data_IF_285906055221
#
_entry.id   IF_285906055221
#
_cell.length_a   1.000
_cell.length_b   1.000
_cell.length_c   1.000
_cell.angle_alpha   90.00
_cell.angle_beta   90.00
_cell.angle_gamma   90.00
#
_symmetry.space_group_name_H-M   'P 1'
#
loop_
_entity.id
_entity.type
_entity.pdbx_description
1 polymer ?
#
# COMPACT_ATOMS: atom_id res chain seq x y z
N UNK A 1 -43.39 60.09 59.43
CA UNK A 1 -42.48 58.84 59.52
C UNK A 1 -42.41 58.71 57.95
N UNK A 2 -41.54 59.55 57.16
CA UNK A 2 -41.40 59.24 55.54
C UNK A 2 -40.68 57.73 55.46
N UNK A 3 -41.00 56.74 54.39
CA UNK A 3 -40.10 56.01 54.46
C UNK A 3 -39.85 56.10 52.96
N UNK A 4 -39.08 56.86 52.30
CA UNK A 4 -37.96 56.66 50.95
C UNK A 4 -37.57 55.15 50.39
N UNK A 5 -38.72 54.92 49.50
CA UNK A 5 -38.00 54.35 48.30
C UNK A 5 -37.36 54.58 47.76
N UNK A 6 -35.94 53.57 47.16
CA UNK A 6 -35.30 53.85 46.73
C UNK A 6 -35.52 52.55 45.63
N UNK A 7 -35.21 53.27 44.14
CA UNK A 7 -35.34 52.51 42.70
C UNK A 7 -33.74 52.20 42.55
N UNK A 8 -33.35 51.17 42.27
CA UNK A 8 -32.27 50.80 41.79
C UNK A 8 -32.35 50.32 40.47
N UNK A 9 -31.82 51.26 39.10
CA UNK A 9 -32.05 50.59 37.86
C UNK A 9 -30.86 49.66 37.48
N UNK A 10 -31.35 48.82 37.36
CA UNK A 10 -30.11 47.35 36.92
C UNK A 10 -30.01 47.81 35.55
N UNK A 11 -28.77 47.88 34.87
CA UNK A 11 -27.99 48.07 33.73
C UNK A 11 -27.59 46.79 33.09
N UNK A 12 -28.24 46.23 32.11
CA UNK A 12 -28.15 44.39 31.66
C UNK A 12 -27.05 45.21 30.56
N UNK A 13 -25.79 44.74 30.79
CA UNK A 13 -25.04 44.61 29.85
C UNK A 13 -24.93 43.51 28.99
N UNK A 14 -25.35 43.89 27.49
CA UNK A 14 -25.45 42.67 26.97
C UNK A 14 -24.04 42.33 26.38
N UNK A 15 -23.46 41.24 26.93
CA UNK A 15 -22.39 40.41 26.33
C UNK A 15 -22.45 40.11 24.99
N UNK A 16 -22.23 40.49 23.73
CA UNK A 16 -21.99 40.45 22.52
C UNK A 16 -20.44 39.59 22.36
N UNK A 17 -20.72 38.11 22.70
CA UNK A 17 -19.74 37.16 22.44
C UNK A 17 -19.78 36.89 20.95
N UNK A 18 -18.29 37.36 20.30
CA UNK A 18 -17.73 37.25 18.90
C UNK A 18 -17.37 35.51 19.37
N UNK A 19 -18.04 34.96 18.55
CA UNK A 19 -17.30 33.75 18.12
C UNK A 19 -16.91 33.80 17.24
N UNK A 20 -14.85 33.49 17.64
CA UNK A 20 -14.29 33.90 16.52
C UNK A 20 -14.43 32.22 16.45
N UNK A 21 -15.07 32.04 15.39
CA UNK A 21 -14.57 30.97 14.21
C UNK A 21 -12.76 30.15 14.30
N UNK A 22 -12.52 30.02 15.05
CA UNK A 22 -11.55 29.18 14.69
C UNK A 22 -11.22 28.27 13.04
N UNK A 23 -10.90 29.33 12.26
CA UNK A 23 -10.46 28.33 10.86
C UNK A 23 -9.34 27.60 11.34
N UNK A 24 -10.13 26.57 10.90
CA UNK A 24 -8.66 24.98 11.03
C UNK A 24 -7.85 25.51 10.27
N UNK A 25 -6.70 25.56 10.75
CA UNK A 25 -5.78 25.90 9.94
C UNK A 25 -5.29 25.21 8.95
N UNK A 26 -4.96 25.84 7.28
CA UNK A 26 -5.18 24.20 6.27
C UNK A 26 -3.70 23.70 6.72
N UNK A 27 -3.95 22.06 7.21
CA UNK A 27 -2.81 21.48 7.04
C UNK A 27 -1.97 21.55 5.66
N UNK A 28 -0.77 21.72 5.94
CA UNK A 28 0.25 22.20 4.87
C UNK A 28 1.40 20.94 4.85
N UNK A 29 1.64 20.52 5.98
CA UNK A 29 2.62 19.25 6.34
C UNK A 29 2.11 17.95 6.09
N UNK A 30 2.47 16.74 5.24
CA UNK A 30 2.27 15.70 5.32
C UNK A 30 3.19 14.47 5.10
N UNK A 31 2.93 13.03 5.46
CA UNK A 31 4.11 12.42 5.08
C UNK A 31 3.41 11.57 5.03
N UNK A 32 4.29 10.94 4.05
CA UNK A 32 3.66 9.11 3.40
C UNK A 32 4.93 8.32 3.78
N UNK A 33 4.59 6.98 4.03
CA UNK A 33 5.65 5.90 4.41
C UNK A 33 5.76 5.25 3.07
N UNK A 34 6.52 4.42 2.82
CA UNK A 34 6.84 3.51 2.21
C UNK A 34 7.89 2.51 2.55
N UNK A 35 7.93 1.12 1.59
CA UNK A 35 9.01 -0.06 2.21
C UNK A 35 9.31 -0.22 1.40
N UNK A 36 10.40 -1.02 1.20
CA UNK A 36 11.35 -2.03 0.03
C UNK A 36 10.69 -2.89 -0.55
N UNK A 37 10.48 -2.29 -1.88
CA UNK A 37 9.98 -3.02 -2.83
C UNK A 37 10.12 -3.06 -4.06
N UNK A 38 10.79 -3.26 -4.94
CA UNK A 38 11.44 -2.97 -6.44
C UNK A 38 10.54 -1.83 -7.04
N UNK A 39 8.93 -1.88 -7.08
CA UNK A 39 7.39 -1.04 -7.92
C UNK A 39 8.07 0.19 -6.98
N UNK A 40 7.97 -0.04 -5.68
CA UNK A 40 8.22 1.42 -4.79
C UNK A 40 9.78 2.15 -4.88
N UNK A 41 10.44 1.90 -5.18
CA UNK A 41 11.64 2.29 -5.03
C UNK A 41 11.49 3.43 -5.86
N UNK A 42 10.48 4.22 -6.75
CA UNK A 42 10.54 5.32 -7.22
C UNK A 42 10.04 6.48 -5.97
N UNK A 43 9.48 5.90 -5.20
CA UNK A 43 8.87 6.97 -3.42
C UNK A 43 10.57 7.42 -2.96
N UNK A 44 11.44 6.36 -3.01
CA UNK A 44 12.61 6.91 -2.22
C UNK A 44 13.56 8.06 -3.15
N UNK A 45 13.25 7.31 -4.46
CA UNK A 45 14.21 8.29 -5.44
C UNK A 45 13.51 10.04 -5.62
N UNK A 46 12.04 10.14 -5.04
CA UNK A 46 11.21 11.07 -5.54
C UNK A 46 12.07 11.90 -3.99
N UNK A 47 12.16 11.18 -3.05
CA UNK A 47 12.69 12.50 -1.67
C UNK A 47 14.33 12.28 -2.03
N UNK A 48 14.82 11.45 -2.47
CA UNK A 48 16.34 12.21 -2.94
C UNK A 48 16.91 12.93 -4.22
N UNK A 49 16.00 12.76 -5.04
CA UNK A 49 16.60 13.94 -6.10
C UNK A 49 15.36 15.00 -6.20
N UNK A 50 14.37 15.20 -5.31
CA UNK A 50 13.68 16.69 -4.91
C UNK A 50 12.70 16.66 -5.64
N UNK A 51 12.19 15.93 -6.22
CA UNK A 51 11.39 15.44 -7.14
C UNK A 51 10.03 15.79 -6.14
N UNK A 52 9.92 15.25 -5.20
CA UNK A 52 8.77 15.74 -4.50
C UNK A 52 8.64 16.90 -4.02
N UNK A 53 9.24 17.68 -3.45
CA UNK A 53 10.04 19.08 -3.08
C UNK A 53 9.21 19.87 -4.01
N UNK A 54 9.73 19.68 -5.47
CA UNK A 54 8.86 20.48 -6.70
C UNK A 54 7.42 20.48 -7.22
N UNK A 55 7.05 18.95 -6.55
CA UNK A 55 5.53 19.12 -6.58
C UNK A 55 4.89 19.72 -5.30
N UNK A 56 5.51 19.55 -4.35
CA UNK A 56 5.29 20.13 -3.27
C UNK A 56 5.29 21.38 -2.99
N UNK A 57 5.94 22.24 -3.78
CA UNK A 57 6.15 23.20 -3.51
C UNK A 57 5.55 24.56 -4.67
N UNK A 58 5.45 23.45 -5.92
CA UNK A 58 4.30 23.70 -7.04
C UNK A 58 2.31 24.58 -6.30
N UNK A 59 2.44 23.52 -5.04
CA UNK A 59 1.16 23.50 -4.33
C UNK A 59 0.97 24.50 -2.79
N UNK A 60 1.71 24.96 -2.70
CA UNK A 60 2.46 25.75 -1.87
C UNK A 60 2.16 24.94 -0.29
N UNK A 61 3.06 23.23 -0.31
CA UNK A 61 2.82 22.43 0.98
C UNK A 61 3.71 21.99 1.10
N UNK A 62 4.06 20.88 2.20
CA UNK A 62 5.23 20.46 2.48
C UNK A 62 4.90 18.42 2.22
N UNK A 63 5.63 17.68 1.59
CA UNK A 63 5.54 16.35 1.53
C UNK A 63 7.23 15.85 2.06
N UNK A 64 6.95 15.00 2.95
CA UNK A 64 7.87 13.87 3.96
C UNK A 64 7.44 12.33 2.83
N UNK A 65 8.75 12.03 2.33
CA UNK A 65 8.52 10.54 2.03
C UNK A 65 9.12 9.95 2.84
N UNK A 66 9.14 8.83 3.53
CA UNK A 66 9.48 7.96 5.07
C UNK A 66 9.96 6.78 4.67
N UNK A 67 10.77 6.17 4.41
CA UNK A 67 11.15 4.71 4.03
C UNK A 67 11.16 3.96 5.47
N UNK A 68 10.31 3.05 5.94
CA UNK A 68 9.94 2.45 6.80
C UNK A 68 10.55 0.39 6.96
N UNK A 69 11.51 0.01 7.00
CA UNK A 69 12.24 -0.97 6.36
C UNK A 69 11.31 -2.43 7.51
N UNK A 70 10.15 -2.29 7.72
CA UNK A 70 9.27 -3.25 8.12
C UNK A 70 7.37 -2.88 7.23
N UNK A 71 7.71 -3.51 6.43
CA UNK A 71 6.24 -3.28 5.79
C UNK A 71 5.17 -3.12 6.40
N UNK A 72 4.41 -4.24 7.63
CA UNK A 72 3.33 -4.38 8.15
C UNK A 72 3.86 -3.61 9.26
N UNK A 73 4.60 -2.96 9.80
CA UNK A 73 5.26 -1.78 10.45
C UNK A 73 4.51 -0.48 10.25
N UNK A 74 4.90 -0.34 8.65
CA UNK A 74 4.50 0.87 7.50
C UNK A 74 3.10 1.25 7.69
N UNK A 75 2.52 0.13 7.91
CA UNK A 75 0.95 0.34 7.34
C UNK A 75 0.35 -0.11 8.80
N UNK A 76 0.35 -0.32 9.64
CA UNK A 76 0.25 -0.11 10.70
C UNK A 76 0.57 1.87 11.85
N UNK A 77 1.38 1.89 11.43
CA UNK A 77 1.77 3.57 11.62
C UNK A 77 1.13 4.32 10.51
N UNK A 78 0.48 4.31 9.61
CA UNK A 78 -0.94 4.83 9.05
C UNK A 78 -2.01 4.72 9.52
N UNK A 79 -2.01 3.72 9.98
CA UNK A 79 -3.67 3.00 10.31
C UNK A 79 -3.68 3.68 11.40
N UNK A 80 -2.76 3.82 12.42
CA UNK A 80 -2.25 4.76 13.80
C UNK A 80 -2.65 5.97 13.57
N UNK A 81 -2.67 6.56 12.38
CA UNK A 81 -2.70 7.91 11.77
C UNK A 81 -1.07 9.16 11.99
N UNK A 82 -0.07 8.15 12.02
CA UNK A 82 1.38 8.69 12.10
C UNK A 82 1.60 9.38 10.71
N UNK A 83 1.03 8.91 9.65
CA UNK A 83 1.00 9.24 7.76
C UNK A 83 0.05 9.23 7.58
N UNK A 84 0.18 10.02 6.44
CA UNK A 84 -0.98 10.24 5.49
C UNK A 84 -1.50 9.64 4.55
N UNK A 85 -0.22 9.33 3.93
CA UNK A 85 -0.62 7.99 3.22
C UNK A 85 0.49 7.01 3.16
N UNK A 86 0.67 5.85 2.53
CA UNK A 86 1.46 4.71 2.95
C UNK A 86 1.33 3.82 1.19
N UNK A 87 2.31 3.14 0.89
CA UNK A 87 2.80 2.09 -0.16
C UNK A 87 2.40 1.16 0.73
N UNK A 88 1.00 0.35 -0.25
CA UNK A 88 0.65 -1.11 0.24
C UNK A 88 0.20 -1.69 -0.84
N UNK A 89 -0.30 -3.34 -0.88
CA UNK A 89 -1.26 -4.01 -1.77
C UNK A 89 -2.55 -3.80 -1.23
N UNK A 90 -3.05 -4.28 -2.13
CA UNK A 90 -4.32 -4.13 -2.26
C UNK A 90 -5.30 -4.59 -1.16
N UNK A 91 -4.73 -5.97 -0.70
CA UNK A 91 -5.19 -7.30 0.32
C UNK A 91 -5.08 -6.68 1.69
N UNK A 92 -3.58 -6.28 1.46
CA UNK A 92 -2.72 -5.58 3.42
C UNK A 92 -3.92 -4.12 3.48
N UNK A 93 -4.06 -3.35 2.07
CA UNK A 93 -5.26 -2.09 2.38
C UNK A 93 -6.77 -2.57 2.96
N UNK A 94 -7.06 -3.58 2.21
CA UNK A 94 -8.32 -4.20 2.87
C UNK A 94 -8.47 -4.63 3.90
N UNK A 95 -6.98 -5.46 4.78
CA UNK A 95 -7.58 -5.93 6.21
C UNK A 95 -6.76 -5.13 7.37
N UNK A 96 -6.30 -4.58 6.61
CA UNK A 96 -5.56 -3.34 7.90
C UNK A 96 -6.07 -2.14 8.22
N UNK A 97 -5.64 -1.27 7.21
CA UNK A 97 -6.32 0.20 7.52
C UNK A 97 -7.99 -0.38 7.26
N UNK A 98 -8.54 -0.80 6.29
CA UNK A 98 -10.07 -0.33 5.97
C UNK A 98 -10.66 -1.24 6.88
N UNK A 99 -10.00 -2.56 7.35
CA UNK A 99 -10.45 -3.17 8.15
C UNK A 99 -10.60 -2.76 9.81
N UNK A 100 -9.92 -2.26 9.55
CA UNK A 100 -9.55 -1.47 11.14
C UNK A 100 -10.41 0.17 10.88
N UNK A 101 -10.91 0.15 9.98
CA UNK A 101 -12.33 1.25 10.37
C UNK A 101 -11.37 2.70 9.70
N UNK A 102 -10.31 2.43 9.01
CA UNK A 102 -9.84 3.35 8.16
C UNK A 102 -10.41 3.91 7.09
N UNK A 103 -10.93 5.34 7.00
CA UNK A 103 -11.29 5.47 5.50
C UNK A 103 -10.43 5.78 4.23
N UNK A 104 -9.59 4.76 3.60
CA UNK A 104 -8.66 4.68 2.57
C UNK A 104 -8.84 4.80 1.60
N UNK A 105 -8.23 5.80 0.40
CA UNK A 105 -8.23 5.96 -0.60
C UNK A 105 -7.08 5.47 -1.52
N UNK A 106 -6.96 4.61 -2.34
CA UNK A 106 -6.28 4.46 -2.84
C UNK A 106 -5.94 5.11 -4.29
N UNK A 107 -5.08 6.22 -4.60
CA UNK A 107 -4.76 7.84 -5.10
C UNK A 107 -4.15 7.37 -6.01
N UNK A 108 -2.90 5.99 -5.80
CA UNK A 108 -2.07 5.52 -7.60
C UNK A 108 -2.43 4.27 -7.38
N UNK A 109 -2.89 3.51 -8.67
CA UNK A 109 -2.57 1.89 -8.62
C UNK A 109 -1.25 2.13 -9.54
N UNK A 110 -0.14 2.12 -8.85
CA UNK A 110 0.90 1.97 -9.36
C UNK A 110 1.58 0.89 -10.66
N UNK A 111 0.98 -0.49 -10.49
CA UNK A 111 1.52 -2.01 -10.81
C UNK A 111 0.54 -2.97 -10.20
N UNK A 112 1.05 -4.01 -11.02
CA UNK A 112 0.77 -5.58 -10.16
C UNK A 112 1.61 -6.72 -9.93
N UNK A 113 1.88 -6.92 -9.07
CA UNK A 113 3.21 -8.09 -8.95
C UNK A 113 2.99 -9.55 -10.29
N UNK A 114 3.78 -9.96 -10.83
CA UNK A 114 3.77 -10.53 -12.29
C UNK A 114 4.87 -11.23 -12.23
N UNK A 115 5.16 -11.82 -11.06
CA UNK A 115 6.34 -12.80 -10.77
C UNK A 115 7.49 -12.67 -9.81
N UNK A 116 7.22 -11.27 -8.82
CA UNK A 116 8.02 -10.48 -7.87
C UNK A 116 7.90 -11.07 -6.58
N UNK A 117 6.70 -11.69 -6.48
CA UNK A 117 6.10 -12.06 -5.38
C UNK A 117 6.92 -13.85 -5.41
N UNK A 118 7.28 -14.22 -4.58
CA UNK A 118 7.49 -16.04 -4.58
C UNK A 118 7.55 -16.64 -3.81
N UNK A 119 6.77 -17.76 -3.53
CA UNK A 119 7.39 -19.36 -2.53
C UNK A 119 8.90 -19.48 -2.90
N UNK A 120 9.91 -19.66 -1.68
CA UNK A 120 11.44 -20.48 -2.32
C UNK A 120 11.90 -21.07 -1.70
N UNK A 121 12.15 -22.39 -1.76
CA UNK A 121 12.38 -23.38 -0.90
C UNK A 121 14.17 -24.00 -0.91
N UNK A 122 14.80 -24.63 0.12
CA UNK A 122 15.78 -24.75 -0.24
C UNK A 122 15.39 -26.48 -0.07
N UNK A 123 16.70 -26.65 -1.57
CA UNK A 123 16.47 -27.97 -2.60
C UNK A 123 15.86 -27.70 -3.77
N UNK A 124 15.42 -29.19 -4.03
CA UNK A 124 14.83 -29.32 -5.36
C UNK A 124 13.30 -29.53 -4.64
N UNK A 125 11.82 -29.26 -5.62
CA UNK A 125 11.34 -30.07 -4.71
C UNK A 125 9.62 -29.28 -5.67
N UNK A 126 8.48 -29.40 -5.51
CA UNK A 126 7.52 -28.95 -6.00
C UNK A 126 6.14 -28.18 -4.61
N UNK A 127 5.38 -27.99 -5.05
CA UNK A 127 4.63 -27.56 -4.04
C UNK A 127 4.39 -27.84 -3.21
N UNK A 128 3.89 -29.41 -3.37
CA UNK A 128 3.87 -30.57 -2.18
C UNK A 128 4.39 -30.79 -1.75
N UNK A 129 6.01 -30.90 -1.49
CA UNK A 129 7.43 -30.77 -0.91
C UNK A 129 6.80 -29.48 0.59
N UNK A 130 6.03 -28.67 0.34
CA UNK A 130 6.16 -27.87 1.61
C UNK A 130 5.47 -28.60 2.59
N UNK A 131 4.47 -29.49 2.40
CA UNK A 131 3.27 -30.60 3.43
C UNK A 131 4.49 -31.00 4.85
N UNK A 132 4.61 -31.00 5.77
CA UNK A 132 5.18 -30.99 7.30
C UNK A 132 6.32 -30.26 7.30
N UNK A 133 6.79 -28.91 6.38
CA UNK A 133 7.57 -28.25 6.59
C UNK A 133 7.70 -26.54 6.72
N UNK A 134 8.06 -26.14 7.61
CA UNK A 134 7.94 -24.60 8.47
C UNK A 134 8.26 -23.93 7.32
N UNK A 135 7.33 -22.44 7.16
CA UNK A 135 7.52 -21.23 5.91
C UNK A 135 7.44 -19.99 6.90
N UNK A 136 8.65 -19.71 6.55
CA UNK A 136 8.96 -18.16 7.03
C UNK A 136 8.31 -17.10 5.76
N UNK A 137 7.45 -16.08 6.33
CA UNK A 137 6.96 -15.36 6.21
C UNK A 137 6.40 -14.17 6.49
N UNK A 138 6.38 -13.02 6.46
CA UNK A 138 5.81 -11.55 6.65
C UNK A 138 3.94 -12.28 7.18
N UNK A 139 3.44 -12.77 8.15
CA UNK A 139 2.34 -13.30 8.51
C UNK A 139 1.40 -12.17 8.33
N UNK A 140 0.07 -12.29 8.21
CA UNK A 140 -1.33 -12.07 7.52
C UNK A 140 -0.90 -10.68 6.49
N UNK A 141 0.01 -10.38 5.46
CA UNK A 141 0.23 -10.09 4.91
C UNK A 141 0.12 -10.71 3.10
N UNK A 142 0.14 -10.26 2.25
CA UNK A 142 0.76 -10.00 1.26
C UNK A 142 1.32 -12.13 0.36
N UNK A 143 2.52 -12.15 1.30
CA UNK A 143 2.99 -13.38 1.16
C UNK A 143 1.88 -14.33 1.89
N UNK A 144 1.37 -13.97 2.98
CA UNK A 144 0.50 -15.20 3.53
C UNK A 144 -0.58 -15.11 2.55
N UNK A 145 -1.39 -14.23 1.80
CA UNK A 145 -1.94 -14.40 0.99
C UNK A 145 -1.04 -15.02 -0.70
N UNK A 146 -0.26 -15.05 -1.08
CA UNK A 146 0.51 -15.69 -1.74
C UNK A 146 0.78 -16.92 -1.41
N UNK A 147 1.38 -17.41 -0.36
CA UNK A 147 1.35 -19.23 0.33
C UNK A 147 -0.13 -19.58 0.08
N UNK A 148 -1.26 -19.13 0.73
CA UNK A 148 -2.29 -19.73 0.48
C UNK A 148 -2.74 -20.01 -0.47
N UNK A 149 -2.31 -19.42 -1.87
CA UNK A 149 -3.01 -18.97 -3.35
C UNK A 149 -2.32 -20.55 -4.06
N UNK A 150 -1.28 -20.55 -3.77
CA UNK A 150 0.41 -21.48 -3.65
C UNK A 150 -0.20 -23.20 -3.20
N UNK A 151 -0.86 -23.31 -1.76
CA UNK A 151 -0.95 -24.32 -1.24
C UNK A 151 -2.29 -24.67 -1.82
N UNK A 152 -3.34 -23.77 -2.04
CA UNK A 152 -4.63 -24.18 -2.69
C UNK A 152 -4.49 -24.77 -4.25
N UNK A 153 -3.63 -24.56 -4.79
CA UNK A 153 -3.10 -24.71 -6.48
C UNK A 153 -2.95 -26.30 -6.65
N UNK A 154 -2.46 -26.66 -5.38
CA UNK A 154 -1.70 -28.12 -5.19
C UNK A 154 -2.93 -29.30 -4.23
N UNK A 155 -3.88 -28.76 -4.07
CA UNK A 155 -4.93 -29.01 -2.72
C UNK A 155 -4.17 -29.28 -1.46
N UNK A 156 -3.44 -28.64 -1.20
CA UNK A 156 -2.57 -28.42 0.53
C UNK A 156 -3.51 -26.67 0.90
N UNK A 157 -3.34 -27.55 2.91
CA UNK A 157 -3.84 -26.06 3.15
C UNK A 157 -2.51 -26.18 4.56
N UNK A 158 -2.35 -24.50 4.71
CA UNK A 158 -1.58 -24.23 5.86
C UNK A 158 -1.38 -25.25 7.01
N UNK A 159 -2.51 -25.81 7.60
CA UNK A 159 -2.57 -27.04 8.52
C UNK A 159 -2.39 -28.27 8.30
N UNK A 160 -1.37 -28.52 6.53
CA UNK A 160 -0.39 -29.63 6.05
C UNK A 160 0.56 -29.24 6.43
N UNK A 161 1.22 -27.41 6.72
CA UNK A 161 2.47 -27.80 6.93
C UNK A 161 2.34 -27.49 8.23
N UNK A 162 4.51 -27.50 8.94
CA UNK A 162 4.43 -27.83 10.06
C UNK A 162 3.99 -26.29 10.85
N UNK A 163 4.80 -25.39 10.22
CA UNK A 163 3.87 -24.12 10.79
C UNK A 163 4.46 -22.88 9.63
N UNK A 164 3.56 -21.96 9.95
CA UNK A 164 3.94 -20.37 9.45
C UNK A 164 4.50 -20.14 10.87
N UNK A 165 5.73 -19.73 10.16
CA UNK A 165 6.85 -18.87 11.19
C UNK A 165 6.36 -17.10 10.60
N UNK A 166 6.50 -16.50 12.24
CA UNK A 166 6.60 -14.92 11.14
C UNK A 166 8.15 -14.17 11.32
N UNK A 167 8.15 -13.67 10.37
CA UNK A 167 9.70 -13.37 9.97
C UNK A 167 9.44 -11.91 8.88
N UNK A 168 10.01 -10.75 9.35
CA UNK A 168 9.45 -9.44 8.91
C UNK A 168 10.90 -9.53 7.57
N UNK A 169 10.22 -8.98 6.85
CA UNK A 169 11.19 -8.63 5.66
C UNK A 169 12.30 -7.97 6.01
N UNK A 170 12.83 -7.02 6.23
CA UNK A 170 13.99 -6.89 6.75
C UNK A 170 15.12 -7.84 7.53
N UNK A 171 14.68 -8.77 7.95
CA UNK A 171 14.89 -10.41 8.79
C UNK A 171 15.18 -11.45 7.61
N UNK A 172 14.37 -11.50 6.68
CA UNK A 172 13.87 -12.53 5.74
C UNK A 172 15.49 -13.32 5.29
N UNK A 173 16.67 -12.12 4.62
CA UNK A 173 17.28 -12.89 3.50
C UNK A 173 18.60 -13.62 4.74
N UNK A 174 19.16 -13.15 6.49
CA UNK A 174 19.04 -13.53 7.21
C UNK A 174 18.58 -14.75 7.52
N UNK A 175 17.35 -15.02 7.62
CA UNK A 175 16.59 -16.17 8.16
C UNK A 175 16.98 -17.28 6.92
N UNK A 176 16.75 -16.91 6.20
CA UNK A 176 16.66 -18.09 4.79
C UNK A 176 18.05 -18.22 5.17
N UNK A 177 19.33 -17.86 5.34
CA UNK A 177 20.48 -18.26 5.39
C UNK A 177 21.18 -19.33 6.55
N UNK A 178 20.22 -19.89 7.23
CA UNK A 178 20.12 -20.84 8.63
C UNK A 178 19.82 -21.69 8.14
N UNK A 179 20.04 -22.80 8.97
CA UNK A 179 19.93 -24.85 8.14
C UNK A 179 18.48 -24.92 8.73
N UNK A 180 17.69 -23.86 9.81
CA UNK A 180 16.41 -23.90 10.43
C UNK A 180 15.00 -23.61 9.72
N UNK A 181 15.32 -22.74 8.53
CA UNK A 181 14.63 -22.30 7.27
C UNK A 181 14.68 -23.21 6.25
N UNK A 182 13.56 -23.45 6.01
CA UNK A 182 13.62 -24.66 5.03
C UNK A 182 12.69 -23.82 3.46
N UNK A 183 11.60 -22.35 3.94
CA UNK A 183 11.16 -22.25 3.02
C UNK A 183 10.50 -20.97 3.43
N UNK A 184 10.63 -19.83 2.42
CA UNK A 184 10.47 -18.71 2.30
C UNK A 184 9.09 -18.09 1.85
N UNK A 185 8.55 -16.85 1.82
CA UNK A 185 7.41 -16.09 0.88
C UNK A 185 7.46 -14.83 0.80
N UNK A 186 8.18 -14.14 -0.07
CA UNK A 186 8.65 -12.54 0.16
C UNK A 186 8.56 -12.10 -1.16
N UNK A 187 9.29 -10.76 -1.78
CA UNK A 187 9.35 -10.01 -2.97
C UNK A 187 10.25 -9.46 -3.26
N UNK A 188 11.01 -9.24 -4.37
CA UNK A 188 11.73 -8.58 -5.01
C UNK A 188 11.92 -7.34 -4.16
N UNK A 189 13.27 -6.70 -3.72
CA UNK A 189 14.80 -7.49 -4.12
C UNK A 189 15.33 -8.64 -3.44
N UNK A 190 14.20 -9.43 -2.35
CA UNK A 190 14.96 -10.25 -1.18
C UNK A 190 14.57 -11.70 -2.14
N UNK A 191 13.55 -11.61 -3.13
CA UNK A 191 13.54 -12.90 -3.63
C UNK A 191 14.82 -12.78 -4.87
N UNK A 192 15.35 -12.02 -5.13
CA UNK A 192 16.52 -11.96 -6.06
C UNK A 192 17.92 -12.33 -5.66
N UNK A 193 17.92 -11.87 -4.25
CA UNK A 193 19.17 -12.10 -3.29
C UNK A 193 18.90 -13.48 -3.27
N UNK A 194 17.71 -13.91 -2.46
CA UNK A 194 17.77 -15.63 -1.84
C UNK A 194 18.05 -16.36 -3.32
N UNK A 195 17.52 -16.35 -4.28
CA UNK A 195 17.66 -17.20 -5.41
C UNK A 195 19.22 -17.18 -6.48
N UNK A 196 20.27 -16.23 -5.57
CA UNK A 196 21.53 -16.51 -5.91
C UNK A 196 22.31 -17.38 -4.80
N UNK A 197 21.65 -17.90 -3.85
CA UNK A 197 21.52 -19.77 -3.34
C UNK A 197 21.25 -20.35 -4.17
N UNK A 198 22.41 -21.41 -5.09
CA UNK A 198 22.65 -22.40 -5.37
C UNK A 198 21.30 -23.49 -5.40
N UNK A 199 21.19 -23.59 -3.23
CA UNK A 199 19.68 -24.39 -3.28
C UNK A 199 18.85 -23.69 -3.03
N UNK A 200 18.38 -22.51 -3.35
CA UNK A 200 17.72 -21.83 -3.44
C UNK A 200 16.63 -22.05 -4.95
N UNK A 201 15.56 -22.45 -4.71
CA UNK A 201 14.83 -23.07 -5.85
C UNK A 201 13.01 -22.13 -5.82
N UNK A 202 12.90 -21.40 -6.98
CA UNK A 202 10.98 -20.84 -6.60
C UNK A 202 10.11 -21.97 -7.60
N UNK A 203 9.11 -22.13 -6.71
CA UNK A 203 7.76 -22.84 -6.47
C UNK A 203 7.00 -22.53 -6.98
N UNK A 204 6.57 -21.43 -6.58
CA UNK A 204 5.69 -20.11 -7.56
C UNK A 204 5.70 -18.97 -7.49
N UNK A 205 5.15 -18.09 -7.99
CA UNK A 205 5.03 -16.64 -7.92
C UNK A 205 3.97 -16.23 -8.30
N UNK A 206 3.58 -14.69 -7.96
CA UNK A 206 2.58 -13.94 -8.42
C UNK A 206 2.16 -13.88 -9.95
N UNK A 207 2.99 -14.13 -10.77
CA UNK A 207 2.62 -14.89 -12.53
C UNK A 207 1.72 -15.63 -12.67
N UNK A 208 1.79 -16.88 -11.53
CA UNK A 208 0.16 -18.39 -11.60
C UNK A 208 -0.90 -17.71 -10.91
N UNK A 209 -1.10 -15.85 -10.31
CA UNK A 209 -2.35 -15.07 -10.19
C UNK A 209 -2.23 -13.87 -10.54
N UNK A 210 -2.20 -13.91 -11.80
CA UNK A 210 -1.90 -11.93 -12.46
C UNK A 210 -2.93 -11.05 -12.19
N UNK A 211 -2.44 -9.79 -11.57
CA UNK A 211 -3.29 -9.00 -11.30
C UNK A 211 -3.85 -9.01 -10.19
N UNK A 212 -3.94 -10.65 -9.64
CA UNK A 212 -4.82 -10.57 -7.93
C UNK A 212 -3.77 -9.37 -6.69
N UNK A 213 -2.38 -9.19 -6.98
CA UNK A 213 -1.85 -8.85 -6.00
C UNK A 213 -1.25 -7.24 -6.97
N UNK A 214 -2.17 -6.17 -6.43
CA UNK A 214 -1.96 -5.12 -7.00
C UNK A 214 -1.96 -3.88 -6.03
N UNK A 215 -0.39 -3.04 -6.55
CA UNK A 215 0.58 -2.23 -5.25
C UNK A 215 -0.06 -0.73 -5.87
N UNK A 216 -0.45 -0.26 -4.58
CA UNK A 216 -1.34 1.01 -4.08
C UNK A 216 -0.41 1.96 -3.65
N UNK A 217 -0.27 3.21 -3.87
CA UNK A 217 -0.13 4.91 -2.79
C UNK A 217 -1.72 4.67 -2.30
N UNK A 218 -2.26 4.61 -1.33
CA UNK A 218 -3.18 4.93 -0.37
C UNK A 218 -2.99 5.97 0.38
N UNK A 219 -4.01 7.06 0.76
CA UNK A 219 -3.70 7.95 1.74
C UNK A 219 -5.43 7.90 2.47
N UNK A 220 -5.18 8.69 3.53
CA UNK A 220 -5.89 8.91 4.50
C UNK A 220 -7.34 9.83 3.38
N UNK A 221 -8.37 9.41 3.61
CA UNK A 221 -10.07 9.84 2.66
C UNK A 221 -10.19 11.24 3.09
N UNK A 222 -10.41 11.93 4.65
CA UNK A 222 -10.62 12.88 5.14
C UNK A 222 -9.48 14.15 4.44
N UNK A 223 -8.01 13.25 5.22
CA UNK A 223 -7.13 14.27 4.63
C UNK A 223 -7.27 14.86 3.28
N UNK A 224 -7.14 13.77 2.20
CA UNK A 224 -7.14 13.88 0.39
C UNK A 224 -8.01 14.80 0.11
N UNK A 225 -9.59 14.69 0.91
CA UNK A 225 -10.95 15.45 1.13
C UNK A 225 -10.60 17.03 0.97
N UNK A 226 -10.05 17.26 2.62
CA UNK A 226 -9.73 18.53 2.79
C UNK A 226 -8.64 19.41 2.43
N UNK A 227 -7.46 18.42 1.13
CA UNK A 227 -6.16 18.77 0.82
C UNK A 227 -5.87 18.04 -0.29
N UNK A 228 -7.07 18.70 -1.39
CA UNK A 228 -6.96 18.42 -2.38
C UNK A 228 -5.48 18.17 -3.54
N UNK A 229 -4.60 19.21 -3.13
CA UNK A 229 -2.91 19.61 -3.51
C UNK A 229 -2.29 18.96 -2.75
N UNK A 230 -2.66 17.76 -1.92
CA UNK A 230 -1.41 16.62 -1.77
C UNK A 230 -1.77 15.86 -2.35
N UNK A 231 -2.93 15.63 -2.96
CA UNK A 231 -3.30 14.60 -4.04
C UNK A 231 -2.29 14.81 -5.71
N UNK A 232 -2.63 15.79 -5.82
CA UNK A 232 -1.97 16.25 -7.36
C UNK A 232 -0.21 16.77 -7.13
N UNK A 233 0.00 16.96 -5.90
CA UNK A 233 1.56 16.75 -5.61
C UNK A 233 2.07 15.18 -5.53
N UNK A 234 1.57 14.28 -4.96
CA UNK A 234 1.97 12.68 -4.72
C UNK A 234 1.82 12.63 -6.60
N UNK A 235 0.62 12.19 -7.44
CA UNK A 235 0.36 11.90 -8.67
C UNK A 235 1.18 12.45 -9.50
N UNK A 236 1.49 14.32 -9.45
CA UNK A 236 2.50 14.77 -10.39
C UNK A 236 4.17 14.54 -10.20
N UNK A 237 4.20 13.83 -8.86
CA UNK A 237 5.60 13.41 -8.63
C UNK A 237 5.99 12.02 -9.29
N UNK A 238 4.91 11.25 -8.58
CA UNK A 238 5.48 10.02 -9.45
C UNK A 238 5.16 9.97 -10.72
N UNK A 239 4.04 10.35 -11.42
CA UNK A 239 4.15 10.49 -13.10
C UNK A 239 5.65 10.95 -13.77
N UNK A 240 6.10 12.01 -12.97
CA UNK A 240 7.54 12.05 -13.63
C UNK A 240 8.41 11.37 -13.70
N UNK A 241 8.52 10.46 -11.87
CA UNK A 241 9.45 9.46 -12.29
C UNK A 241 9.03 8.36 -13.24
N UNK A 242 7.92 7.89 -13.56
CA UNK A 242 7.21 7.24 -14.48
C UNK A 242 7.86 7.56 -15.67
N UNK A 243 7.32 8.85 -15.96
CA UNK A 243 8.02 9.63 -17.34
C UNK A 243 9.49 9.00 -17.35
N UNK A 244 10.36 9.43 -16.37
CA UNK A 244 11.79 8.96 -16.46
C UNK A 244 12.19 7.01 -16.80
N UNK A 245 11.25 6.93 -15.84
CA UNK A 245 11.69 5.34 -16.00
C UNK A 245 11.11 4.77 -17.28
N UNK A 246 10.23 4.97 -18.10
CA UNK A 246 10.05 4.74 -19.35
C UNK A 246 10.64 4.97 -20.43
N UNK A 247 11.17 6.43 -20.14
CA UNK A 247 12.35 6.74 -21.24
C UNK A 247 13.30 6.03 -21.08
N UNK A 248 13.56 5.28 -20.09
CA UNK A 248 14.87 4.32 -20.13
C UNK A 248 16.13 5.29 -19.24
N UNK A 249 15.65 6.41 -18.45
CA UNK A 249 16.43 7.39 -18.10
C UNK A 249 17.50 6.22 -16.86
N UNK A 250 18.96 6.44 -17.87
CA UNK A 250 19.53 5.02 -16.69
C UNK A 250 20.28 5.99 -15.56
N UNK A 251 20.29 7.21 -15.27
CA UNK A 251 20.89 7.76 -13.97
C UNK A 251 19.43 7.64 -12.82
N UNK A 252 18.17 7.51 -13.32
CA UNK A 252 17.10 7.47 -12.32
C UNK A 252 16.86 5.82 -12.17
N UNK A 253 17.49 4.79 -13.07
CA UNK A 253 17.24 3.74 -12.62
C UNK A 253 18.34 3.09 -11.94
N UNK A 254 19.72 3.38 -11.91
CA UNK A 254 20.75 3.19 -11.46
C UNK A 254 20.90 3.74 -10.11
N UNK A 255 20.27 5.05 -9.92
CA UNK A 255 20.02 5.59 -8.48
C UNK A 255 19.27 4.53 -7.49
N UNK A 256 17.87 4.28 -8.15
CA UNK A 256 16.95 3.17 -7.37
C UNK A 256 17.36 1.66 -7.13
N UNK A 257 18.48 0.94 -8.50
CA UNK A 257 19.43 0.02 -8.51
C UNK A 257 20.17 0.24 -7.12
N UNK A 258 20.81 1.23 -6.65
CA UNK A 258 21.74 0.98 -6.04
C UNK A 258 21.44 1.01 -4.42
N UNK A 259 20.04 1.85 -4.56
CA UNK A 259 19.23 2.20 -3.52
C UNK A 259 18.67 0.62 -2.70
N UNK A 260 18.19 -0.39 -3.73
CA UNK A 260 17.44 -1.46 -3.86
C UNK A 260 18.42 -1.97 -3.53
N UNK A 261 20.33 -2.13 -3.60
CA UNK A 261 20.98 -2.86 -3.01
C UNK A 261 21.64 -4.14 -4.29
N UNK A 262 21.27 -3.63 -5.61
CA UNK A 262 21.25 -4.59 -6.61
C UNK A 262 22.52 -3.62 -7.92
N UNK A 263 22.62 -4.12 -8.92
CA UNK A 263 22.93 -3.27 -10.05
C UNK A 263 21.76 -2.74 -11.32
N UNK A 264 22.39 -1.80 -11.98
CA UNK A 264 20.80 -1.61 -13.05
C UNK A 264 20.16 -2.67 -13.96
N UNK A 265 21.13 -3.46 -14.26
CA UNK A 265 20.51 -4.67 -14.97
C UNK A 265 19.95 -5.87 -14.05
N UNK A 266 20.03 -6.15 -12.51
CA UNK A 266 19.57 -6.38 -11.55
C UNK A 266 18.23 -5.96 -11.64
N UNK A 267 18.16 -4.50 -11.28
CA UNK A 267 16.68 -3.57 -10.64
C UNK A 267 16.22 -3.84 -11.94
N UNK A 268 16.60 -4.13 -13.43
CA UNK A 268 15.61 -4.08 -14.78
C UNK A 268 15.15 -5.47 -15.05
N UNK A 269 15.85 -6.59 -14.17
CA UNK A 269 15.24 -8.07 -14.17
C UNK A 269 14.28 -8.07 -13.15
N UNK A 270 14.21 -7.41 -12.12
CA UNK A 270 13.23 -7.11 -11.26
C UNK A 270 11.97 -6.50 -11.53
N UNK A 271 11.70 -5.79 -11.95
CA UNK A 271 11.06 -4.65 -12.78
C UNK A 271 10.47 -5.73 -13.79
N UNK A 272 10.95 -6.27 -14.18
CA UNK A 272 10.38 -6.97 -15.57
C UNK A 272 9.47 -7.88 -15.05
N UNK A 273 9.41 -8.57 -13.87
CA UNK A 273 8.63 -9.64 -13.07
C UNK A 273 7.38 -8.43 -12.34
N UNK A 274 7.60 -7.15 -12.76
CA UNK A 274 6.04 -6.23 -12.47
C UNK A 274 5.89 -5.61 -13.02
N UNK A 275 4.21 -5.41 -13.72
CA UNK A 275 3.53 -4.79 -14.74
C UNK A 275 3.43 -3.06 -14.07
N UNK A 276 4.48 -2.73 -14.42
CA UNK A 276 4.63 -1.04 -13.92
C UNK A 276 3.40 -0.66 -14.70
N UNK A 277 2.72 0.80 -14.52
CA UNK A 277 1.42 1.45 -15.18
C UNK A 277 2.42 3.18 -15.21
N UNK A 278 3.49 2.60 -16.50
CA UNK A 278 4.10 3.92 -16.45
C UNK A 278 3.34 5.25 -16.98
N UNK A 279 2.30 4.63 -17.88
CA UNK A 279 1.72 5.64 -18.27
C UNK A 279 0.22 6.03 -17.46
N UNK A 280 0.12 6.72 -17.03
CA UNK A 280 -1.32 7.62 -15.85
C UNK A 280 -2.81 6.79 -17.07
N UNK A 281 -2.75 6.68 -17.95
CA UNK A 281 -4.04 6.43 -18.67
C UNK A 281 -3.92 4.88 -18.51
N UNK A 282 -3.20 3.79 -18.59
CA UNK A 282 -3.23 2.46 -18.07
C UNK A 282 -3.74 2.15 -16.74
N UNK A 283 -2.99 2.75 -15.75
CA UNK A 283 -3.54 2.91 -14.21
C UNK A 283 -4.61 3.46 -13.85
N UNK A 284 -5.03 4.57 -15.11
CA UNK A 284 -6.96 4.67 -15.23
C UNK A 284 -7.40 3.65 -15.68
N UNK A 285 -6.99 2.99 -16.77
CA UNK A 285 -7.83 1.92 -17.54
C UNK A 285 -8.24 0.72 -16.45
N UNK A 286 -7.04 0.16 -15.83
CA UNK A 286 -6.79 -0.69 -15.04
C UNK A 286 -8.35 -0.70 -13.51
N UNK A 287 -7.51 0.40 -13.22
CA UNK A 287 -8.30 0.99 -12.00
C UNK A 287 -9.99 1.25 -12.13
N UNK A 288 -10.33 1.57 -13.57
CA UNK A 288 -11.39 1.49 -13.60
C UNK A 288 -12.21 0.69 -15.02
N UNK A 289 -11.47 -0.90 -14.72
CA UNK A 289 -12.07 -1.96 -15.35
C UNK A 289 -12.64 -2.74 -14.69
N UNK A 290 -13.76 -3.90 -15.27
CA UNK A 290 -14.98 -4.60 -14.79
C UNK A 290 -14.41 -5.36 -13.99
N UNK A 291 -13.40 -5.81 -14.03
CA UNK A 291 -12.58 -7.21 -13.55
C UNK A 291 -12.33 -6.66 -12.33
N UNK A 292 -11.51 -5.77 -11.79
CA UNK A 292 -11.00 -4.85 -10.14
C UNK A 292 -12.13 -5.23 -9.52
N UNK A 293 -13.52 -5.23 -9.45
CA UNK A 293 -14.24 -5.15 -8.76
C UNK A 293 -14.18 -6.32 -8.37
N UNK A 294 -14.33 -7.59 -9.36
CA UNK A 294 -14.26 -8.86 -8.94
C UNK A 294 -13.22 -9.68 -8.17
N UNK A 295 -11.99 -8.86 -9.31
CA UNK A 295 -10.81 -9.29 -8.13
C UNK A 295 -11.00 -9.06 -6.59
N UNK A 296 -11.18 -7.78 -6.08
CA UNK A 296 -11.34 -7.39 -4.88
C UNK A 296 -12.32 -8.38 -3.98
N UNK A 297 -13.47 -8.48 -4.56
CA UNK A 297 -14.54 -9.65 -4.43
C UNK A 297 -13.60 -11.08 -3.88
N UNK A 298 -12.97 -11.13 -4.95
CA UNK A 298 -12.61 -13.11 -4.39
C UNK A 298 -11.20 -12.55 -3.89
N UNK A 299 -10.44 -11.82 -3.92
CA UNK A 299 -9.75 -11.39 -3.06
C UNK A 299 -10.12 -11.38 -1.07
N UNK A 300 -11.12 -10.74 -1.11
CA UNK A 300 -11.93 -10.80 -0.11
C UNK A 300 -12.55 -12.11 0.79
N UNK A 301 -13.15 -12.78 -0.33
CA UNK A 301 -13.64 -13.98 0.39
C UNK A 301 -12.83 -14.77 0.80
N UNK A 302 -11.42 -15.14 0.03
CA UNK A 302 -10.16 -15.45 -0.07
C UNK A 302 -9.40 -15.59 1.40
N UNK A 303 -9.05 -14.21 1.35
CA UNK A 303 -8.78 -13.50 2.74
C UNK A 303 -9.58 -14.18 4.03
N UNK A 304 -10.88 -14.12 3.67
CA UNK A 304 -12.00 -14.45 4.93
C UNK A 304 -11.52 -15.73 5.58
N UNK A 305 -12.18 -16.51 4.34
CA UNK A 305 -11.88 -17.96 4.01
C UNK A 305 -10.72 -18.71 4.89
N UNK A 306 -9.50 -18.15 4.61
CA UNK A 306 -7.79 -18.26 5.07
C UNK A 306 -7.76 -17.65 6.65
N UNK A 307 -8.70 -16.96 7.22
CA UNK A 307 -8.52 -15.96 8.35
C UNK A 307 -7.30 -14.95 8.03
N UNK A 308 -7.02 -14.05 7.37
CA UNK A 308 -6.38 -13.30 7.45
C UNK A 308 -6.91 -12.07 7.17
N UNK A 309 -8.10 -11.79 6.49
CA UNK A 309 -9.06 -10.70 6.28
C UNK A 309 -8.85 -9.58 7.95
N UNK A 310 -8.18 -10.67 8.96
CA UNK A 310 -8.18 -9.67 10.35
C UNK A 310 -9.19 -10.53 11.23
N UNK A 311 -7.79 -10.60 12.68
CA UNK A 311 -9.44 -10.89 13.54
C UNK A 311 -10.56 -10.42 13.77
N UNK A 312 -11.45 -10.98 13.68
CA UNK A 312 -12.76 -10.49 14.23
C UNK A 312 -13.59 -9.94 12.91
N UNK A 313 -13.15 -10.21 11.49
CA UNK A 313 -13.87 -9.74 10.46
C UNK A 313 -15.20 -10.57 10.78
N UNK A 314 -16.46 -10.21 10.74
CA UNK A 314 -17.52 -10.89 10.25
C UNK A 314 -17.97 -11.47 9.41
N UNK A 315 -17.47 -11.44 8.36
CA UNK A 315 -18.17 -11.90 6.97
C UNK A 315 -16.81 -11.26 5.85
N UNK A 316 -16.82 -11.93 4.74
CA UNK A 316 -15.96 -11.20 3.62
C UNK A 316 -15.94 -10.23 2.78
N UNK A 317 -17.33 -9.62 3.21
CA UNK A 317 -18.25 -8.62 2.52
C UNK A 317 -17.82 -7.50 3.87
N UNK A 318 -17.64 -7.54 5.19
CA UNK A 318 -17.88 -6.45 5.73
C UNK A 318 -17.15 -5.03 5.60
N UNK A 319 -16.32 -4.73 4.91
CA UNK A 319 -15.85 -3.66 4.15
C UNK A 319 -16.12 -3.50 3.00
N UNK A 320 -16.91 -2.57 3.18
CA UNK A 320 -17.08 -1.47 1.45
C UNK A 320 -16.30 -1.47 0.98
N UNK A 321 -16.22 -1.63 -0.46
CA UNK A 321 -15.21 -0.97 -1.07
C UNK A 321 -15.97 0.10 -2.81
N UNK A 322 -15.13 1.13 -2.79
CA UNK A 322 -16.15 2.04 -3.72
C UNK A 322 -15.02 1.89 -4.89
N UNK A 323 -15.55 2.25 -6.11
CA UNK A 323 -15.04 1.85 -7.45
C UNK A 323 -15.07 3.00 -8.13
N UNK A 324 -14.73 3.77 -9.11
CA UNK A 324 -14.38 5.19 -10.10
C UNK A 324 -15.96 5.18 -10.51
N UNK A 325 -16.55 4.00 -10.88
CA UNK A 325 -18.22 4.47 -11.56
C UNK A 325 -19.04 4.14 -11.00
N UNK A 326 -18.83 4.21 -9.65
CA UNK A 326 -19.76 4.74 -8.71
C UNK A 326 -20.55 3.51 -7.62
N UNK A 327 -19.91 2.19 -8.27
CA UNK A 327 -20.25 0.59 -7.87
C UNK A 327 -19.90 0.85 -6.57
N UNK A 328 -20.61 -0.14 -5.50
CA UNK A 328 -19.75 -1.04 -4.37
C UNK A 328 -19.66 -1.75 -4.31
N UNK A 329 -18.45 -2.54 -3.99
CA UNK A 329 -18.71 -4.24 -2.90
C UNK A 329 -18.74 -3.79 -1.71
N UNK A 330 -19.20 -5.13 -0.70
CA UNK A 330 -19.11 -5.84 0.21
C UNK A 330 -19.94 -5.00 0.87
N UNK A 331 -19.77 -3.82 2.35
CA UNK A 331 -20.97 -3.25 2.98
C UNK A 331 -20.97 -2.04 2.26
N UNK A 332 -22.20 -1.63 2.03
CA UNK A 332 -22.22 -0.36 1.49
C UNK A 332 -22.94 0.73 2.93
N UNK A 333 -22.63 0.34 3.99
CA UNK A 333 -22.94 1.03 4.85
C UNK A 333 -21.61 1.26 5.64
N UNK A 334 -20.69 0.41 4.96
CA UNK A 334 -19.45 0.83 5.96
C UNK A 334 -18.14 0.37 4.46
N UNK A 335 -18.41 1.86 4.12
CA UNK A 335 -17.40 2.08 3.21
C UNK A 335 -16.01 2.94 3.63
N UNK A 336 -15.08 1.93 3.70
CA UNK A 336 -13.46 2.32 3.98
C UNK A 336 -12.85 2.01 3.00
N UNK A 337 -12.39 1.25 2.19
CA UNK A 337 -11.95 1.60 1.07
C UNK A 337 -12.31 1.87 -0.27
N UNK A 338 -11.35 2.86 -1.00
CA UNK A 338 -11.91 3.21 -2.15
C UNK A 338 -10.69 3.60 -2.98
N UNK A 339 -11.00 2.89 -4.57
CA UNK A 339 -10.27 3.49 -6.02
C UNK A 339 -10.56 4.79 -6.49
N UNK A 340 -10.11 5.83 -6.55
CA UNK A 340 -9.88 6.72 -7.05
C UNK A 340 -9.42 7.10 -8.36
N UNK A 341 -9.96 7.36 -9.31
CA UNK A 341 -8.71 7.74 -10.59
C UNK A 341 -8.75 9.04 -10.77
N UNK A 342 -9.29 9.86 -10.17
CA UNK A 342 -9.23 11.50 -10.56
C UNK A 342 -7.68 11.62 -10.73
N UNK A 343 -6.89 11.66 -9.60
CA UNK A 343 -5.45 12.28 -9.70
C UNK A 343 -4.63 11.50 -11.16
N UNK A 344 -5.12 10.69 -11.41
CA UNK A 344 -3.73 9.37 -12.23
C UNK A 344 -4.75 10.75 -13.53
N UNK A 345 -6.14 10.93 -13.66
CA UNK A 345 -6.93 11.31 -14.96
C UNK A 345 -6.22 12.48 -15.16
N UNK A 346 -6.20 13.46 -14.32
CA UNK A 346 -5.22 14.94 -13.90
C UNK A 346 -4.05 14.67 -14.43
N UNK A 347 -2.85 13.50 -14.56
CA UNK A 347 -1.48 13.56 -14.71
C UNK A 347 -2.32 12.89 -16.59
N UNK A 348 -2.79 11.90 -16.69
CA UNK A 348 -3.02 11.69 -17.89
C UNK A 348 -3.09 12.52 -18.82
N UNK A 349 -4.42 13.81 -18.36
CA UNK A 349 -4.57 14.69 -18.93
C UNK A 349 -3.75 16.15 -19.14
N UNK A 350 -2.49 15.63 -18.47
CA UNK A 350 -1.14 17.06 -18.25
C UNK A 350 -1.89 18.21 -17.29
N UNK A 351 -2.94 17.70 -16.42
CA UNK A 351 -3.89 19.03 -15.88
C UNK A 351 -2.96 18.96 -13.98
N UNK A 352 -2.28 17.96 -13.84
CA UNK A 352 -1.25 18.66 -12.51
C UNK A 352 -0.70 19.73 -12.73
#
# INVERSE_FOLDING_TARGET
MQILRQVTAGAAALLIGTASGALAQEKTEFRVAWSIYVGWMPWGHLEDSGIMDKWADKYGIDVEIVQINDYVESINQYTAGAFDGVSATNMDTLSIPSGGGVDTTALIVGDFSNGNDAVIVKGDGDLTSLADKPVNLVELSVSHYLLARALDSVDLREADLASVINTSDADMIAAFATDDVQAVVTWNPLVSTILEDPQASKLFDSSDIPGEIIDLMVVNTETLAANPDFGKALAGAWYEVMGLMAAGDEAVLTAMAEASGTDLAGYQAQLASTEMFYDPADAVAFTSSAELPQTMVSVAEFLFDKGILGEGAPSADFVGIAYPDGSTTGDADNVTFRFDTTYMQMAADGAL
#
